data_IF_382597859590
#
_entry.id   IF_382597859590
#
_cell.length_a   1.000
_cell.length_b   1.000
_cell.length_c   1.000
_cell.angle_alpha   90.00
_cell.angle_beta   90.00
_cell.angle_gamma   90.00
#
_symmetry.space_group_name_H-M   'P 1'
#
loop_
_entity.id
_entity.type
_entity.pdbx_description
1 polymer ?
#
# COMPACT_ATOMS: atom_id res chain seq x y z
N UNK A 1 -70.48 -22.47 -33.92
CA UNK A 1 -68.78 -22.28 -34.07
C UNK A 1 -68.31 -21.73 -32.62
N UNK A 2 -67.26 -22.44 -32.24
CA UNK A 2 -66.47 -22.63 -31.08
C UNK A 2 -65.44 -21.13 -30.86
N UNK A 3 -64.74 -20.71 -29.90
CA UNK A 3 -63.61 -19.99 -29.35
C UNK A 3 -63.55 -18.90 -28.61
N UNK A 4 -63.98 -19.23 -27.22
CA UNK A 4 -62.86 -19.70 -26.05
C UNK A 4 -62.09 -18.22 -26.37
N UNK A 5 -61.98 -17.57 -25.27
CA UNK A 5 -60.92 -16.55 -24.71
C UNK A 5 -60.76 -16.79 -22.95
N UNK A 6 -59.83 -17.42 -22.08
CA UNK A 6 -59.43 -17.60 -21.09
C UNK A 6 -58.22 -16.95 -20.85
N UNK A 7 -58.20 -15.57 -19.85
CA UNK A 7 -57.43 -15.48 -19.00
C UNK A 7 -55.76 -14.98 -19.49
N UNK A 8 -55.28 -13.61 -19.63
CA UNK A 8 -54.11 -13.28 -19.89
C UNK A 8 -53.84 -12.20 -18.27
N UNK A 9 -53.10 -13.20 -17.39
CA UNK A 9 -52.78 -12.15 -16.12
C UNK A 9 -51.30 -11.72 -16.62
N UNK A 10 -51.16 -10.68 -15.97
CA UNK A 10 -49.93 -10.48 -15.69
C UNK A 10 -48.50 -10.78 -15.70
N UNK A 11 -47.13 -10.26 -16.18
CA UNK A 11 -46.05 -9.82 -15.58
C UNK A 11 -45.46 -9.03 -16.68
N UNK A 12 -44.71 -7.92 -16.90
CA UNK A 12 -43.71 -7.30 -17.51
C UNK A 12 -42.42 -7.30 -16.26
N UNK A 13 -41.39 -7.99 -16.87
CA UNK A 13 -39.81 -7.79 -16.24
C UNK A 13 -38.70 -8.23 -17.59
N UNK A 14 -37.95 -7.05 -17.41
CA UNK A 14 -37.11 -6.65 -18.54
C UNK A 14 -36.07 -7.53 -18.98
N UNK A 15 -35.49 -7.04 -19.54
CA UNK A 15 -34.01 -7.92 -19.56
C UNK A 15 -32.52 -7.40 -19.16
N UNK A 16 -31.73 -8.35 -19.21
CA UNK A 16 -30.22 -8.13 -19.02
C UNK A 16 -29.44 -9.34 -18.97
N UNK A 17 -28.66 -9.39 -20.27
CA UNK A 17 -27.75 -10.58 -20.92
C UNK A 17 -26.93 -10.26 -19.88
N UNK A 18 -26.69 -11.66 -19.08
CA UNK A 18 -25.61 -11.80 -18.26
C UNK A 18 -24.80 -12.94 -18.71
N UNK A 19 -23.47 -12.82 -19.33
CA UNK A 19 -22.22 -14.13 -19.89
C UNK A 19 -22.05 -14.70 -18.63
N UNK A 20 -22.85 -15.61 -18.35
CA UNK A 20 -22.09 -17.07 -17.52
C UNK A 20 -21.45 -17.70 -18.69
N UNK A 21 -20.17 -17.44 -17.61
CA UNK A 21 -18.72 -18.35 -18.09
C UNK A 21 -18.85 -19.93 -17.37
N UNK A 22 -19.45 -20.53 -18.11
CA UNK A 22 -19.62 -21.98 -17.58
C UNK A 22 -18.95 -22.75 -17.44
N UNK A 23 -18.08 -22.72 -16.43
CA UNK A 23 -16.74 -24.00 -15.82
C UNK A 23 -17.43 -24.79 -15.25
N UNK A 24 -18.04 -26.05 -15.50
CA UNK A 24 -18.30 -27.12 -15.00
C UNK A 24 -17.50 -27.85 -14.85
N UNK A 25 -16.79 -27.65 -13.44
CA UNK A 25 -15.38 -28.61 -13.03
C UNK A 25 -16.16 -29.64 -11.96
N UNK A 26 -16.72 -30.82 -12.74
CA UNK A 26 -16.76 -32.00 -11.64
C UNK A 26 -15.31 -32.32 -11.86
N UNK A 27 -15.29 -33.23 -10.55
CA UNK A 27 -13.97 -33.81 -9.87
C UNK A 27 -13.09 -33.98 -10.69
N UNK A 28 -11.64 -33.72 -9.32
CA UNK A 28 -10.84 -35.12 -9.24
C UNK A 28 -10.13 -35.22 -8.03
N UNK A 29 -10.61 -35.72 -6.80
CA UNK A 29 -9.64 -36.35 -5.60
C UNK A 29 -8.81 -37.76 -6.60
N UNK A 30 -8.45 -37.66 -7.43
CA UNK A 30 -7.36 -38.62 -8.25
C UNK A 30 -6.06 -38.37 -7.58
N UNK A 31 -5.42 -39.17 -7.05
CA UNK A 31 -4.40 -39.46 -6.74
C UNK A 31 -3.15 -39.36 -7.64
N UNK A 32 -3.13 -38.08 -8.20
CA UNK A 32 -2.14 -38.30 -9.53
C UNK A 32 -1.07 -38.86 -8.90
N UNK A 33 -0.36 -39.66 -9.68
CA UNK A 33 1.38 -39.85 -9.70
C UNK A 33 2.26 -39.23 -9.17
N UNK A 34 3.27 -39.60 -9.38
CA UNK A 34 4.00 -38.27 -8.82
C UNK A 34 5.24 -38.17 -10.21
N UNK A 35 4.67 -36.51 -10.57
CA UNK A 35 5.35 -36.08 -11.58
C UNK A 35 6.75 -35.91 -11.67
N UNK A 36 8.12 -36.46 -12.09
CA UNK A 36 9.16 -36.46 -12.29
C UNK A 36 9.56 -35.30 -12.35
N UNK A 37 8.37 -34.17 -13.20
CA UNK A 37 8.87 -32.86 -13.43
C UNK A 37 8.48 -32.10 -13.44
N UNK A 38 7.88 -31.57 -12.10
CA UNK A 38 7.33 -30.69 -11.20
C UNK A 38 6.63 -29.42 -12.10
N UNK A 39 6.40 -28.98 -13.24
CA UNK A 39 6.20 -27.98 -14.12
C UNK A 39 5.24 -27.00 -13.93
N UNK A 40 3.93 -28.05 -12.59
CA UNK A 40 2.72 -27.55 -13.00
C UNK A 40 2.33 -26.08 -12.05
N UNK A 41 3.51 -26.03 -11.73
CA UNK A 41 3.28 -25.07 -10.44
C UNK A 41 3.39 -23.73 -10.78
N UNK A 42 4.31 -23.39 -11.96
CA UNK A 42 4.76 -22.24 -12.48
C UNK A 42 3.65 -20.90 -12.84
N UNK A 43 2.40 -21.03 -12.56
CA UNK A 43 1.87 -20.38 -13.33
C UNK A 43 0.80 -19.63 -11.58
N UNK A 44 1.47 -19.30 -10.90
CA UNK A 44 0.83 -17.79 -9.98
C UNK A 44 1.11 -16.92 -10.23
N UNK A 45 0.49 -16.31 -10.97
CA UNK A 45 0.92 -14.59 -10.98
C UNK A 45 -0.13 -14.49 -9.99
N UNK A 46 0.43 -14.50 -8.60
CA UNK A 46 -0.34 -14.51 -7.00
C UNK A 46 -0.35 -12.86 -7.43
N UNK A 47 -1.20 -12.00 -7.64
CA UNK A 47 -1.30 -11.00 -7.73
C UNK A 47 -0.80 -10.21 -5.73
N UNK A 48 0.27 -9.73 -5.77
CA UNK A 48 0.65 -9.55 -4.18
C UNK A 48 0.38 -8.82 -3.54
N UNK A 49 0.06 -9.01 -2.24
CA UNK A 49 -0.71 -8.08 -1.49
C UNK A 49 -0.35 -6.78 -1.13
N UNK A 50 -0.78 -6.17 -1.08
CA UNK A 50 -0.20 -4.53 -1.19
C UNK A 50 -1.84 -3.45 -0.34
N UNK A 51 -0.79 -2.20 -0.27
CA UNK A 51 -1.13 -1.12 1.01
C UNK A 51 -1.39 0.03 -0.64
N UNK A 52 -2.34 0.45 -0.10
CA UNK A 52 -2.75 1.40 -1.52
C UNK A 52 -3.13 2.75 -0.78
N UNK A 53 -3.35 3.80 -1.33
CA UNK A 53 -3.65 5.06 -0.72
C UNK A 53 -3.12 6.43 -1.83
N UNK A 54 -3.79 7.69 -1.27
CA UNK A 54 -3.01 9.18 -1.81
C UNK A 54 -2.55 9.92 -0.24
N UNK A 55 -1.26 10.61 -1.38
CA UNK A 55 -0.33 11.20 0.11
C UNK A 55 -0.95 12.68 -0.51
N UNK A 56 -1.40 13.30 0.48
CA UNK A 56 -1.21 14.55 0.62
C UNK A 56 -0.70 15.59 1.41
N UNK A 57 -0.25 17.27 0.91
CA UNK A 57 0.65 18.14 1.67
C UNK A 57 -0.49 19.05 2.61
N UNK A 58 -0.04 19.29 3.38
CA UNK A 58 -0.75 20.25 4.31
C UNK A 58 -0.74 21.63 3.52
N UNK A 59 0.14 22.10 3.33
CA UNK A 59 0.22 23.43 2.75
C UNK A 59 0.35 23.75 1.18
N UNK A 60 -0.58 24.75 0.74
CA UNK A 60 -0.45 24.94 -0.50
C UNK A 60 1.24 25.15 -0.86
N UNK A 61 1.75 24.08 -1.22
CA UNK A 61 2.96 24.00 -2.36
C UNK A 61 3.48 23.80 -3.40
N UNK A 62 4.14 24.54 -4.21
CA UNK A 62 4.65 23.51 -5.30
C UNK A 62 5.87 23.05 -5.46
N UNK A 63 5.95 21.85 -5.32
CA UNK A 63 7.14 20.63 -5.66
C UNK A 63 8.20 21.18 -6.61
N UNK A 64 9.29 20.99 -6.83
CA UNK A 64 9.90 21.41 -7.81
C UNK A 64 10.45 19.60 -8.42
N UNK A 65 10.24 19.90 -9.95
CA UNK A 65 10.31 18.55 -10.33
C UNK A 65 10.99 17.35 -10.15
N UNK A 66 12.30 18.25 -9.43
CA UNK A 66 13.16 17.01 -9.23
C UNK A 66 12.62 16.38 -7.85
N UNK A 67 12.15 16.71 -7.28
CA UNK A 67 11.62 16.09 -5.55
C UNK A 67 10.94 14.98 -5.65
N UNK A 68 11.38 14.31 -4.80
CA UNK A 68 11.58 12.46 -4.99
C UNK A 68 10.62 12.00 -3.72
N UNK A 69 9.61 11.77 -4.29
CA UNK A 69 8.37 10.87 -2.73
C UNK A 69 8.89 9.54 -2.81
N UNK A 70 9.02 9.33 -1.41
CA UNK A 70 9.04 7.75 -0.68
C UNK A 70 8.52 7.62 -0.31
N UNK A 71 7.91 6.17 -0.38
CA UNK A 71 6.86 6.02 0.40
C UNK A 71 7.15 3.98 0.94
N UNK A 72 7.35 4.23 2.08
CA UNK A 72 7.89 3.31 3.23
C UNK A 72 6.43 2.46 4.21
N UNK A 73 7.13 0.97 4.01
CA UNK A 73 6.30 0.15 4.88
C UNK A 73 7.21 -0.07 5.78
N UNK A 74 6.92 -0.55 6.70
CA UNK A 74 7.94 -1.12 7.88
C UNK A 74 7.30 -1.50 9.10
N UNK A 75 8.26 -2.57 9.68
CA UNK A 75 7.96 -3.27 11.02
C UNK A 75 8.24 -2.62 12.22
N UNK A 76 7.48 -2.03 13.42
CA UNK A 76 8.02 -1.28 14.38
C UNK A 76 7.46 -2.13 15.42
N UNK A 77 7.26 -3.39 15.49
CA UNK A 77 6.82 -4.27 16.83
C UNK A 77 7.78 -4.19 17.99
N UNK A 78 9.42 -3.88 17.52
CA UNK A 78 10.03 -4.21 18.65
C UNK A 78 10.73 -2.51 18.83
N UNK A 79 9.93 -1.94 20.29
CA UNK A 79 9.96 -0.88 21.08
C UNK A 79 11.24 0.04 20.98
N UNK A 80 12.10 -1.22 21.17
CA UNK A 80 13.66 -0.17 20.79
C UNK A 80 14.54 -0.52 20.30
N UNK A 81 14.11 -0.69 19.13
CA UNK A 81 15.20 -0.82 17.82
C UNK A 81 14.18 -0.41 16.65
N UNK A 82 15.08 0.40 15.75
CA UNK A 82 15.15 0.96 14.40
C UNK A 82 13.91 -0.12 13.52
N UNK A 83 12.82 0.70 12.99
CA UNK A 83 11.66 -0.14 12.43
C UNK A 83 12.20 -0.75 11.28
N UNK A 84 12.03 -2.39 10.99
CA UNK A 84 12.01 -2.93 9.82
C UNK A 84 11.98 -2.24 8.28
N UNK A 85 12.43 -1.92 7.61
CA UNK A 85 11.88 -1.50 6.14
C UNK A 85 11.26 -3.39 5.45
N UNK A 86 9.61 -2.81 5.59
CA UNK A 86 9.49 -4.76 4.84
C UNK A 86 9.74 -4.08 3.13
N UNK A 87 8.84 -2.85 2.83
CA UNK A 87 8.54 -2.49 1.54
C UNK A 87 8.56 -0.54 1.35
N UNK A 88 9.47 -0.65 0.24
CA UNK A 88 9.65 1.05 0.20
C UNK A 88 9.40 1.08 -1.71
N UNK A 89 9.11 2.30 -2.11
CA UNK A 89 8.62 2.58 -2.85
C UNK A 89 9.02 4.52 -3.10
N UNK A 90 10.08 4.28 -4.32
CA UNK A 90 10.59 5.53 -4.51
C UNK A 90 10.12 6.40 -5.94
N UNK A 91 9.68 7.16 -5.99
CA UNK A 91 9.02 7.69 -7.66
C UNK A 91 9.76 9.54 -7.00
N UNK A 92 10.10 9.86 -8.50
CA UNK A 92 9.87 11.53 -8.69
C UNK A 92 8.42 11.81 -8.96
N UNK A 93 8.46 13.29 -8.41
CA UNK A 93 7.08 13.80 -8.45
C UNK A 93 6.76 14.70 -10.00
N UNK A 94 7.76 14.85 -10.74
CA UNK A 94 8.18 15.13 -12.39
C UNK A 94 7.10 16.43 -12.18
N UNK A 95 7.10 17.29 -10.96
CA UNK A 95 6.14 18.63 -11.27
C UNK A 95 4.32 18.12 -10.92
N UNK A 96 4.14 17.00 -11.11
CA UNK A 96 2.97 16.45 -10.56
C UNK A 96 2.92 16.79 -9.30
N UNK A 97 1.28 17.40 -8.88
CA UNK A 97 0.87 17.92 -7.82
C UNK A 97 -0.31 16.96 -6.85
N UNK A 98 0.05 17.10 -5.43
CA UNK A 98 -0.60 16.27 -4.45
C UNK A 98 -2.35 16.83 -4.86
N UNK A 99 -3.22 15.55 -4.84
CA UNK A 99 -2.47 13.77 -4.09
C UNK A 99 -1.95 13.20 -4.86
N UNK A 100 -1.19 12.41 -4.32
CA UNK A 100 -0.26 11.48 -5.28
C UNK A 100 -0.86 9.91 -4.76
N UNK A 101 -1.23 9.27 -5.65
CA UNK A 101 -1.44 7.87 -5.48
C UNK A 101 -0.50 6.84 -5.59
N UNK A 102 -0.47 5.75 -4.38
CA UNK A 102 0.14 4.86 -4.57
C UNK A 102 -0.17 3.56 -4.06
N UNK A 103 0.53 2.47 -4.67
CA UNK A 103 0.37 1.16 -4.66
C UNK A 103 1.44 0.63 -4.08
N UNK A 104 1.60 -0.01 -3.06
CA UNK A 104 3.02 -0.19 -2.31
C UNK A 104 2.48 -2.08 -1.93
N UNK A 105 3.20 -3.02 -3.02
CA UNK A 105 3.52 -4.36 -2.96
C UNK A 105 3.98 -4.16 -1.68
N UNK A 106 3.94 -5.66 -1.13
CA UNK A 106 5.07 -6.25 0.24
C UNK A 106 4.82 -7.75 0.15
N UNK A 107 6.05 -8.44 0.23
CA UNK A 107 5.92 -9.61 0.71
C UNK A 107 4.94 -10.37 2.04
N UNK A 108 3.70 -11.46 2.25
CA UNK A 108 3.62 -11.27 3.22
C UNK A 108 4.10 -12.22 3.95
N UNK A 109 5.37 -13.03 3.30
CA UNK A 109 5.88 -13.92 4.32
C UNK A 109 6.96 -13.35 5.17
N UNK A 110 7.14 -11.84 5.20
CA UNK A 110 7.73 -10.83 5.86
C UNK A 110 7.15 -9.84 6.90
N UNK A 111 5.40 -10.97 7.16
CA UNK A 111 5.21 -10.13 8.06
C UNK A 111 4.40 -11.31 9.20
N UNK A 112 5.06 -10.73 10.69
CA UNK A 112 4.42 -11.25 11.31
C UNK A 112 3.25 -11.72 12.04
N UNK A 113 2.46 -12.29 12.69
CA UNK A 113 1.18 -12.31 12.88
C UNK A 113 0.41 -11.37 13.51
N UNK A 114 1.59 -10.92 14.69
CA UNK A 114 1.16 -9.73 15.82
C UNK A 114 2.42 -8.38 15.02
N UNK A 115 2.47 -8.19 14.28
CA UNK A 115 3.66 -7.42 13.36
C UNK A 115 2.85 -5.87 13.81
N UNK A 116 3.74 -4.90 14.11
CA UNK A 116 2.90 -3.37 14.32
C UNK A 116 3.37 -2.80 12.95
N UNK A 117 2.75 -3.14 11.88
CA UNK A 117 3.31 -2.61 10.60
C UNK A 117 3.01 -1.08 10.16
N UNK A 118 3.75 -0.53 9.96
CA UNK A 118 3.65 1.17 9.80
C UNK A 118 3.57 1.67 8.57
N UNK A 119 2.94 1.98 7.90
CA UNK A 119 3.02 3.24 6.90
C UNK A 119 3.54 4.66 7.41
N UNK A 120 4.22 5.03 6.21
CA UNK A 120 4.95 6.51 6.57
C UNK A 120 5.17 6.71 4.84
N UNK A 121 5.59 7.85 4.65
CA UNK A 121 6.07 8.36 3.70
C UNK A 121 7.04 10.13 3.88
N UNK A 122 7.81 10.32 2.93
CA UNK A 122 8.73 11.75 3.14
C UNK A 122 8.89 12.12 1.38
N UNK A 123 8.68 13.13 1.35
CA UNK A 123 9.34 13.84 -0.01
C UNK A 123 10.79 14.75 0.65
N UNK A 124 11.75 13.99 -0.37
CA UNK A 124 12.96 15.31 -0.25
C UNK A 124 13.53 15.77 -1.91
N UNK A 125 13.81 16.90 -1.35
CA UNK A 125 14.50 18.03 -2.87
C UNK A 125 15.64 18.33 -2.19
N UNK A 126 16.90 17.73 -3.62
CA UNK A 126 18.23 17.94 -3.81
C UNK A 126 18.46 17.34 -2.52
N UNK A 127 18.31 15.99 -2.11
CA UNK A 127 18.70 15.26 -1.11
C UNK A 127 18.67 15.65 0.50
N UNK A 128 17.71 16.50 0.47
CA UNK A 128 17.14 17.41 2.15
C UNK A 128 15.79 17.30 2.19
N UNK A 129 15.28 16.09 3.10
CA UNK A 129 14.13 16.37 3.25
C UNK A 129 13.27 17.15 3.65
N UNK A 130 12.16 17.65 3.15
CA UNK A 130 11.30 18.97 3.09
C UNK A 130 9.94 18.84 3.70
N UNK A 131 9.26 17.62 3.30
CA UNK A 131 8.08 16.74 4.40
C UNK A 131 8.09 15.52 4.13
N UNK A 132 7.42 15.59 5.65
CA UNK A 132 7.06 13.90 6.05
C UNK A 132 6.19 13.74 6.64
N UNK A 133 5.82 12.90 6.90
CA UNK A 133 3.85 12.20 7.58
C UNK A 133 3.50 13.23 8.88
N UNK A 134 2.82 13.20 8.67
CA UNK A 134 2.09 14.32 9.66
C UNK A 134 1.94 13.04 11.43
N UNK A 135 1.57 12.37 10.85
CA UNK A 135 0.89 11.04 11.55
C UNK A 135 1.06 9.46 11.21
N UNK A 136 2.10 9.00 11.19
CA UNK A 136 2.13 7.27 10.57
C UNK A 136 0.78 6.39 11.07
N UNK A 137 0.63 6.03 9.86
CA UNK A 137 -0.90 5.30 9.84
C UNK A 137 -0.30 3.00 10.09
N UNK A 138 -1.17 2.87 10.58
CA UNK A 138 -1.18 1.13 10.87
C UNK A 138 -1.92 0.99 10.14
N UNK A 139 -1.12 -0.31 9.10
CA UNK A 139 -1.70 -1.08 8.24
C UNK A 139 -1.57 -2.14 8.43
N UNK A 140 -1.86 -3.42 7.78
CA UNK A 140 -1.48 -4.77 7.68
C UNK A 140 -2.54 -4.89 9.36
N UNK A 141 -2.28 -6.59 10.08
CA UNK A 141 -2.61 -7.10 10.78
C UNK A 141 -3.93 -6.63 11.75
N UNK A 142 -4.62 -6.05 11.09
CA UNK A 142 -5.84 -5.36 11.65
C UNK A 142 -5.90 -3.59 11.03
N UNK A 143 -4.79 -2.92 10.56
CA UNK A 143 -4.97 -1.93 10.14
C UNK A 143 -5.39 -1.44 8.55
N UNK A 144 -6.11 -2.54 8.28
CA UNK A 144 -6.71 -2.67 6.80
C UNK A 144 -5.26 -3.09 5.46
N UNK A 145 -6.09 -2.60 4.23
CA UNK A 145 -4.92 -2.16 3.22
C UNK A 145 -5.19 -1.02 2.23
N UNK A 146 -5.63 -0.06 3.28
CA UNK A 146 -5.59 1.24 2.38
C UNK A 146 -5.02 2.20 3.65
N UNK A 147 -4.45 3.37 3.10
CA UNK A 147 -4.31 4.76 4.16
C UNK A 147 -3.78 5.67 3.68
N UNK A 148 -4.95 6.75 3.75
CA UNK A 148 -4.21 8.34 3.41
C UNK A 148 -2.98 8.46 4.11
N UNK A 149 -2.32 9.25 3.70
CA UNK A 149 -1.03 10.11 4.16
C UNK A 149 -0.80 11.72 3.86
N UNK A 150 -0.82 12.33 5.21
CA UNK A 150 -0.59 13.82 5.10
C UNK A 150 0.61 14.48 5.54
N UNK A 151 1.09 15.12 4.68
CA UNK A 151 2.47 15.44 5.38
C UNK A 151 2.34 17.17 5.41
N UNK A 152 3.62 16.65 6.08
CA UNK A 152 3.81 18.46 7.12
C UNK A 152 5.10 18.59 6.83
N UNK A 153 5.98 19.84 6.64
CA UNK A 153 7.36 20.30 6.87
C UNK A 153 7.54 19.23 8.03
N UNK A 154 9.23 19.19 7.41
CA UNK A 154 10.32 18.90 8.53
C UNK A 154 10.42 19.93 9.62
N UNK A 155 10.27 19.84 10.93
CA UNK A 155 10.31 20.64 11.54
C UNK A 155 12.21 20.77 12.12
N UNK A 156 12.56 21.25 11.29
CA UNK A 156 14.20 21.44 11.86
C UNK A 156 14.97 21.96 13.16
N UNK A 157 14.66 21.15 13.60
CA UNK A 157 14.95 21.53 15.60
C UNK A 157 16.43 21.06 15.38
N UNK A 158 16.91 22.49 15.27
CA UNK A 158 18.89 22.02 15.26
C UNK A 158 19.15 21.52 16.85
N UNK A 159 19.68 20.19 16.70
CA UNK A 159 19.90 19.86 17.93
C UNK A 159 21.15 20.80 18.68
N UNK A 160 21.17 21.20 19.57
CA UNK A 160 22.54 21.71 19.91
C UNK A 160 23.62 20.62 20.52
N UNK A 161 24.63 20.94 20.12
CA UNK A 161 25.63 19.95 20.04
C UNK A 161 26.70 20.91 20.92
N UNK A 162 26.15 20.61 22.40
CA UNK A 162 26.98 21.09 23.70
C UNK A 162 28.90 21.51 22.95
N UNK A 163 29.31 22.53 22.86
CA UNK A 163 30.78 22.67 22.52
C UNK A 163 31.26 22.66 23.49
N UNK A 164 31.95 21.44 23.77
CA UNK A 164 32.93 21.27 25.34
C UNK A 164 33.62 22.04 24.83
N UNK A 165 33.77 23.44 25.17
CA UNK A 165 34.82 24.51 25.10
C UNK A 165 34.94 24.45 26.91
N UNK A 166 35.81 23.76 27.49
CA UNK A 166 36.56 23.39 28.71
C UNK A 166 37.65 24.83 28.71
N UNK A 167 37.52 26.07 29.28
CA UNK A 167 38.77 26.48 29.14
C UNK A 167 40.31 25.62 29.48
N UNK A 168 41.24 25.24 29.16
CA UNK A 168 42.15 24.84 29.61
C UNK A 168 42.76 26.07 31.04
N UNK A 169 42.71 25.84 32.22
CA UNK A 169 43.47 26.91 33.19
C UNK A 169 45.22 26.97 32.60
N UNK A 170 45.28 28.09 32.15
CA UNK A 170 47.24 28.17 32.76
C UNK A 170 47.75 28.41 33.90
N UNK A 171 48.35 27.17 34.32
CA UNK A 171 49.09 27.78 35.11
C UNK A 171 50.77 27.89 34.66
#
# INVERSE_FOLDING_TARGET
MKFAYLLSALAVATALTACANNHSATANNHAAAPDPYGIASLTSSQQQPNVSGTISIRQRVALPPDAVLTVTLSDASLADAPAHVLAQKTVRTEGQQPPYNFVLPYNPADIKPNARILLSSAITVNGQMMFITDTVQTVVNGGGNRADLLLVPVQQTAVPVASDSSPAAVQ
#
